data_IF_753398400133
#
_entry.id   IF_753398400133
#
_cell.length_a   1.000
_cell.length_b   1.000
_cell.length_c   1.000
_cell.angle_alpha   90.00
_cell.angle_beta   90.00
_cell.angle_gamma   90.00
#
_symmetry.space_group_name_H-M   'P 1'
#
loop_
_entity.id
_entity.type
_entity.pdbx_description
1 polymer ?
#
# COMPACT_ATOMS: atom_id res chain seq x y z
N UNK A 1 -6.11 10.23 10.80
CA UNK A 1 -5.79 9.44 9.82
C UNK A 1 -6.49 8.72 8.80
N UNK A 2 -7.40 8.37 8.93
CA UNK A 2 -8.29 7.65 8.01
C UNK A 2 -8.91 8.90 6.87
N UNK A 3 -9.19 10.15 7.33
CA UNK A 3 -9.53 10.58 6.21
C UNK A 3 -8.14 11.45 5.43
N UNK A 4 -7.12 11.09 5.67
CA UNK A 4 -5.83 11.36 4.79
C UNK A 4 -4.98 10.43 4.57
N UNK A 5 -4.75 9.43 4.91
CA UNK A 5 -3.65 8.05 4.99
C UNK A 5 -4.86 7.16 3.76
N UNK A 6 -5.65 6.97 4.57
CA UNK A 6 -6.47 5.83 4.04
C UNK A 6 -6.70 6.07 2.65
N UNK A 7 -6.78 4.89 1.67
CA UNK A 7 -7.05 5.59 0.19
C UNK A 7 -7.70 4.36 -0.61
N UNK A 8 -7.97 4.08 -1.54
CA UNK A 8 -8.46 3.07 -2.11
C UNK A 8 -8.03 1.44 -1.84
N UNK A 9 -6.79 1.41 -2.47
CA UNK A 9 -5.54 0.37 -2.21
C UNK A 9 -4.70 -0.07 -0.70
N UNK A 10 -5.38 0.72 0.27
CA UNK A 10 -4.31 0.39 1.46
C UNK A 10 -4.22 2.46 2.24
N UNK A 11 -2.93 2.10 2.52
CA UNK A 11 -2.37 3.34 3.28
C UNK A 11 -1.34 3.90 2.42
N UNK A 12 -1.12 5.02 2.12
CA UNK A 12 0.27 5.54 1.88
C UNK A 12 1.04 6.08 2.95
N UNK A 13 2.24 6.05 1.83
CA UNK A 13 3.50 5.87 3.25
C UNK A 13 3.76 7.40 3.94
N UNK A 14 3.00 9.08 2.85
CA UNK A 14 3.30 10.23 3.02
C UNK A 14 2.31 10.82 2.47
N UNK A 15 1.68 11.80 2.63
CA UNK A 15 0.82 12.56 2.25
C UNK A 15 1.32 13.73 1.23
N UNK A 16 2.90 13.61 1.04
CA UNK A 16 3.52 14.70 0.17
C UNK A 16 3.46 13.85 -1.51
N UNK A 17 3.54 14.43 -2.43
CA UNK A 17 3.53 13.80 -4.32
C UNK A 17 5.33 14.55 -4.24
N UNK A 18 6.10 13.84 -3.63
CA UNK A 18 7.39 14.20 -4.28
C UNK A 18 8.17 13.53 -5.51
N UNK A 19 7.44 12.34 -5.84
CA UNK A 19 8.35 11.60 -6.93
C UNK A 19 9.64 10.67 -6.26
N UNK A 20 9.70 10.74 -4.62
CA UNK A 20 10.21 9.39 -4.14
C UNK A 20 9.27 8.37 -3.47
N UNK A 21 10.17 7.50 -3.80
CA UNK A 21 9.50 6.03 -3.53
C UNK A 21 8.64 6.01 -1.72
N UNK A 22 8.96 6.78 -0.94
CA UNK A 22 8.40 6.42 0.02
C UNK A 22 7.32 7.89 0.45
N UNK A 23 6.84 8.55 -0.54
CA UNK A 23 5.75 9.40 -0.78
C UNK A 23 4.29 8.97 -1.57
N UNK A 24 3.20 9.61 -1.46
CA UNK A 24 2.23 9.63 -2.16
C UNK A 24 3.20 9.62 -3.63
N UNK A 25 1.73 8.69 -4.03
CA UNK A 25 0.79 7.89 -4.20
C UNK A 25 1.10 6.42 -3.26
N UNK A 26 2.36 6.17 -2.81
CA UNK A 26 3.12 4.55 -3.01
C UNK A 26 2.58 3.75 -1.13
N UNK A 27 2.32 2.93 -1.34
CA UNK A 27 1.75 1.97 -0.22
C UNK A 27 3.02 0.96 0.00
N UNK A 28 2.91 0.59 0.78
CA UNK A 28 4.22 -0.54 1.00
C UNK A 28 3.89 -1.48 2.01
N UNK A 29 4.34 -2.61 2.10
CA UNK A 29 3.53 -3.90 2.94
C UNK A 29 3.90 -3.53 4.41
N UNK A 30 5.22 -2.97 5.22
CA UNK A 30 5.44 -3.06 6.10
C UNK A 30 4.96 -2.16 7.14
N UNK A 31 4.61 -1.17 6.42
CA UNK A 31 4.21 -0.18 7.25
C UNK A 31 2.60 -0.27 6.97
N UNK A 32 1.85 -1.31 5.96
CA UNK A 32 0.55 -1.46 5.92
C UNK A 32 0.41 -2.26 7.54
N UNK A 33 0.77 -3.47 7.28
CA UNK A 33 0.95 -4.12 8.62
C UNK A 33 1.04 -3.27 9.82
N UNK A 34 2.43 -2.91 9.85
CA UNK A 34 2.55 -1.68 11.12
C UNK A 34 1.09 -1.06 11.46
N UNK A 35 0.39 -0.44 10.60
CA UNK A 35 -0.62 0.36 10.96
C UNK A 35 -1.61 -0.62 11.08
N UNK A 36 -1.87 -1.82 10.24
CA UNK A 36 -3.12 -2.98 10.78
C UNK A 36 -3.17 -3.11 12.43
N UNK A 37 -1.60 -3.73 12.61
CA UNK A 37 -1.06 -3.99 13.82
C UNK A 37 -1.81 -3.37 14.72
N UNK A 38 -1.23 -1.81 14.36
CA UNK A 38 -1.09 -1.04 15.52
C UNK A 38 -2.58 -0.48 15.90
N UNK A 39 -3.60 -0.20 15.12
CA UNK A 39 -5.14 -0.23 15.03
C UNK A 39 -5.50 -1.40 15.88
N UNK A 40 -4.76 -2.52 15.64
CA UNK A 40 -5.67 -3.64 16.46
C UNK A 40 -5.67 -3.86 18.30
N UNK A 41 -4.22 -3.47 18.50
CA UNK A 41 -3.30 -3.28 19.45
C UNK A 41 -4.42 -2.16 20.28
N UNK A 42 -5.10 -1.00 19.72
CA UNK A 42 -5.91 -0.10 20.71
C UNK A 42 -7.88 -0.31 19.93
N UNK A 43 -7.83 -1.83 19.63
CA UNK A 43 -9.33 -1.67 19.23
C UNK A 43 -10.13 -1.32 18.27
N UNK A 44 -9.21 -0.43 17.38
CA UNK A 44 -9.87 -0.43 16.33
C UNK A 44 -9.67 -0.91 14.95
N UNK A 45 -10.79 -2.10 15.49
CA UNK A 45 -10.34 -2.99 14.50
C UNK A 45 -11.33 -3.25 13.45
N UNK A 46 -12.57 -2.46 12.94
CA UNK A 46 -13.04 -2.33 11.54
C UNK A 46 -12.20 -1.59 10.49
N UNK A 47 -11.79 -0.97 11.33
CA UNK A 47 -10.82 0.45 10.42
C UNK A 47 -9.27 -1.15 10.17
N UNK A 48 -9.05 -1.17 10.81
CA UNK A 48 -7.95 -2.30 10.57
C UNK A 48 -7.89 -3.41 9.88
N UNK A 49 -9.75 -3.66 9.58
CA UNK A 49 -9.55 -4.73 8.66
C UNK A 49 -9.93 -3.71 7.14
N UNK A 50 -10.59 -3.32 7.55
CA UNK A 50 -10.52 -2.14 6.05
C UNK A 50 -9.90 -2.02 5.64
N UNK A 51 -8.27 -1.51 6.02
CA UNK A 51 -7.13 -1.53 5.22
C UNK A 51 -6.42 -2.78 4.95
N UNK A 52 -6.24 -3.97 5.53
CA UNK A 52 -6.16 -5.47 5.26
C UNK A 52 -6.92 -5.51 3.91
N UNK A 53 -8.06 -5.37 3.80
CA UNK A 53 -9.21 -6.16 2.82
C UNK A 53 -8.25 -5.35 1.75
N UNK A 54 -8.66 -3.57 1.84
CA UNK A 54 -8.17 -2.55 0.71
C UNK A 54 -6.59 -3.35 0.11
N UNK A 55 -5.45 -3.25 0.91
CA UNK A 55 -4.11 -3.74 0.60
C UNK A 55 -4.20 -4.92 -0.07
N UNK A 56 -5.16 -6.39 0.72
CA UNK A 56 -5.31 -8.05 -0.19
C UNK A 56 -5.61 -7.58 -1.43
N UNK A 57 -6.78 -6.87 -1.66
CA UNK A 57 -7.47 -6.32 -3.05
C UNK A 57 -6.58 -6.22 -3.64
N UNK A 58 -6.04 -5.41 -3.86
CA UNK A 58 -5.03 -4.42 -4.50
C UNK A 58 -3.80 -5.40 -4.91
N UNK A 59 -3.24 -6.17 -3.90
CA UNK A 59 -2.23 -7.01 -4.19
C UNK A 59 -2.63 -8.18 -5.25
N UNK A 60 -3.72 -8.85 -5.00
CA UNK A 60 -4.54 -9.73 -6.05
C UNK A 60 -4.98 -9.16 -7.32
N UNK A 61 -5.06 -7.98 -7.89
CA UNK A 61 -5.44 -6.70 -8.60
C UNK A 61 -4.45 -7.48 -9.96
N UNK A 62 -3.04 -6.68 -8.88
CA UNK A 62 -1.97 -6.72 -9.57
C UNK A 62 -1.44 -7.56 -9.95
N UNK A 63 -1.19 -8.85 -9.06
CA UNK A 63 -0.64 -9.98 -9.33
C UNK A 63 -1.47 -10.91 -10.52
N UNK A 64 -2.71 -10.73 -10.65
CA UNK A 64 -3.81 -10.90 -11.75
C UNK A 64 -3.50 -10.43 -13.16
N UNK A 65 -2.93 -8.72 -13.37
CA UNK A 65 -2.52 -8.36 -14.55
C UNK A 65 -1.27 -8.65 -14.52
N UNK A 66 -0.36 -8.81 -14.08
CA UNK A 66 1.37 -8.86 -13.84
C UNK A 66 1.74 -10.23 -14.15
N UNK A 67 1.05 -11.29 -13.10
CA UNK A 67 1.57 -12.45 -12.75
C UNK A 67 2.53 -12.23 -11.53
N UNK A 68 2.51 -11.05 -10.85
CA UNK A 68 3.57 -11.08 -10.10
C UNK A 68 2.92 -10.24 -8.73
N UNK A 69 3.93 -10.19 -7.62
CA UNK A 69 3.78 -9.43 -6.44
C UNK A 69 5.18 -7.96 -6.91
N UNK A 70 4.46 -7.13 -6.35
CA UNK A 70 5.44 -5.94 -6.39
C UNK A 70 6.07 -5.39 -4.90
N UNK A 71 6.92 -4.93 -5.17
CA UNK A 71 7.58 -4.18 -3.97
C UNK A 71 6.71 -3.21 -3.10
N UNK A 72 6.63 -2.33 -3.99
CA UNK A 72 5.53 -1.07 -3.67
C UNK A 72 4.00 -1.12 -4.62
N UNK A 73 3.07 -0.40 -4.06
CA UNK A 73 1.73 -0.28 -4.95
C UNK A 73 1.49 1.21 -5.06
N UNK A 74 0.88 1.68 -6.22
CA UNK A 74 -0.34 2.52 -6.40
C UNK A 74 -1.48 2.28 -5.39
N UNK A 75 -1.51 3.38 -4.33
CA UNK A 75 -2.88 2.91 -3.23
C UNK A 75 -3.94 4.08 -3.45
N UNK A 76 -3.32 5.10 -4.16
CA UNK A 76 -4.39 5.95 -4.76
C UNK A 76 -5.20 5.64 -6.06
N UNK A 77 -4.45 4.97 -6.73
CA UNK A 77 -5.43 4.53 -8.03
C UNK A 77 -4.99 3.24 -7.84
N UNK A 78 -5.68 2.09 -7.83
CA UNK A 78 -5.55 0.71 -8.11
C UNK A 78 -5.01 0.56 -9.65
N UNK A 79 -5.13 1.39 -10.52
CA UNK A 79 -5.02 0.66 -12.11
C UNK A 79 -3.46 1.13 -12.58
N UNK A 80 -3.35 1.46 -12.06
CA UNK A 80 -1.43 2.55 -12.16
C UNK A 80 -0.65 0.99 -11.43
N UNK A 81 0.68 1.77 -12.25
CA UNK A 81 1.44 0.96 -11.17
C UNK A 81 1.77 1.83 -10.34
N UNK A 82 2.81 1.04 -9.51
CA UNK A 82 3.76 2.42 -8.08
C UNK A 82 4.88 2.64 -8.94
N UNK A 83 5.27 3.84 -8.60
CA UNK A 83 6.44 4.28 -9.55
C UNK A 83 7.06 5.41 -8.61
N UNK A 84 8.17 5.99 -9.43
CA UNK A 84 8.98 7.07 -8.25
C UNK A 84 10.35 6.56 -7.80
N UNK A 85 11.24 6.92 -7.37
CA UNK A 85 12.50 6.30 -6.89
C UNK A 85 13.71 6.17 -7.86
N UNK A 86 14.89 6.11 -7.82
CA UNK A 86 16.23 6.24 -8.40
C UNK A 86 16.44 4.42 -9.20
N UNK A 87 15.41 3.79 -9.19
CA UNK A 87 15.39 2.20 -9.91
C UNK A 87 14.54 1.86 -10.21
N UNK A 88 14.29 1.12 -10.96
CA UNK A 88 12.62 0.22 -11.73
C UNK A 88 12.56 -0.75 -10.66
N UNK A 89 11.03 -0.66 -10.04
CA UNK A 89 10.54 -1.79 -9.40
C UNK A 89 11.03 -3.35 -9.15
N UNK A 90 11.15 -3.76 -7.98
CA UNK A 90 11.66 -5.11 -8.13
C UNK A 90 10.17 -6.30 -7.92
N UNK A 91 10.63 -7.83 -8.38
CA UNK A 91 9.59 -8.64 -8.90
C UNK A 91 9.75 -9.51 -7.32
N UNK A 92 8.74 -10.23 -7.04
CA UNK A 92 8.59 -11.18 -6.04
C UNK A 92 8.90 -10.91 -4.56
N UNK A 93 8.85 -9.85 -4.04
CA UNK A 93 9.63 -9.31 -2.96
C UNK A 93 8.74 -9.78 -2.02
N UNK A 94 9.98 -10.61 -1.11
CA UNK A 94 9.38 -11.58 -0.05
C UNK A 94 8.62 -10.49 1.33
N UNK A 95 8.80 -9.47 1.29
CA UNK A 95 7.46 -8.97 2.28
C UNK A 95 6.70 -9.07 1.81
N UNK A 96 5.82 -8.75 0.53
CA UNK A 96 4.50 -8.37 -0.06
C UNK A 96 3.59 -9.56 0.10
#
# INVERSE_FOLDING_TARGET
MESRFLKAGGVVASLKNTGEQWDAPNGWAPLTWMTVTGLENYKQNDLAEDIAKRWVVLNIQVFKRTGKLMEKYNVEDMALEAGGGEYPAQDGFGWT
#
